data_IF_400652115321
#
_entry.id   IF_400652115321
#
_cell.length_a   1.000
_cell.length_b   1.000
_cell.length_c   1.000
_cell.angle_alpha   90.00
_cell.angle_beta   90.00
_cell.angle_gamma   90.00
#
_symmetry.space_group_name_H-M   'P 1'
#
loop_
_entity.id
_entity.type
_entity.pdbx_description
1 polymer ?
#
# COMPACT_ATOMS: atom_id res chain seq x y z
N UNK A 1 15.72 22.00 -5.00
CA UNK A 1 15.60 20.98 -5.68
C UNK A 1 16.18 19.41 -5.31
N UNK A 2 17.31 19.62 -5.39
CA UNK A 2 18.24 18.23 -4.31
C UNK A 2 17.09 17.53 -3.62
N UNK A 3 16.26 18.10 -2.47
CA UNK A 3 15.42 17.59 -1.43
C UNK A 3 14.65 16.41 -2.05
N UNK A 4 14.10 17.33 -3.58
CA UNK A 4 12.62 16.59 -3.50
C UNK A 4 13.07 15.48 -4.40
N UNK A 5 14.48 15.44 -5.54
CA UNK A 5 14.40 14.71 -5.94
C UNK A 5 15.41 13.57 -4.97
N UNK A 6 16.42 13.63 -4.53
CA UNK A 6 16.55 12.97 -2.97
C UNK A 6 15.20 11.89 -2.42
N UNK A 7 14.54 12.58 -1.93
CA UNK A 7 13.47 12.10 -0.99
C UNK A 7 12.23 11.23 -2.20
N UNK A 8 12.37 11.64 -3.49
CA UNK A 8 11.79 10.96 -4.58
C UNK A 8 12.48 9.70 -4.78
N UNK A 9 13.61 9.73 -4.78
CA UNK A 9 14.73 8.26 -5.54
C UNK A 9 14.93 7.02 -4.19
N UNK A 10 14.82 7.85 -3.05
CA UNK A 10 14.82 7.25 -1.77
C UNK A 10 13.74 6.30 -1.69
N UNK A 11 12.80 7.16 -1.63
CA UNK A 11 11.49 6.02 -1.17
C UNK A 11 11.01 5.31 -2.74
N UNK A 12 10.94 5.87 -3.74
CA UNK A 12 10.85 5.42 -5.24
C UNK A 12 11.72 3.58 -4.94
N UNK A 13 12.83 3.96 -4.86
CA UNK A 13 13.75 2.78 -4.76
C UNK A 13 13.23 1.68 -3.21
N UNK A 14 13.04 2.07 -2.39
CA UNK A 14 12.32 1.92 -1.45
C UNK A 14 10.95 0.87 -1.35
N UNK A 15 9.91 1.62 -2.41
CA UNK A 15 9.00 0.73 -3.17
C UNK A 15 8.63 0.01 -3.92
N UNK A 16 10.28 0.08 -4.63
CA UNK A 16 10.37 -0.84 -6.04
C UNK A 16 10.35 -2.79 -5.16
N UNK A 17 8.87 -3.41 -5.81
CA UNK A 17 9.08 -4.57 -5.30
C UNK A 17 8.19 -4.84 -4.09
N UNK A 18 7.79 -3.85 -3.99
CA UNK A 18 7.35 -4.49 -2.29
C UNK A 18 5.90 -4.32 -2.15
N UNK A 19 5.44 -4.87 -0.40
CA UNK A 19 4.03 -5.18 -0.40
C UNK A 19 2.66 -4.98 -1.47
N UNK A 20 2.82 -3.41 -1.09
CA UNK A 20 2.09 -2.35 -1.58
C UNK A 20 1.88 -2.20 -3.12
N UNK A 21 2.63 -2.44 -4.23
CA UNK A 21 2.47 -2.78 -5.32
C UNK A 21 1.71 -3.92 -5.75
N UNK A 22 2.05 -5.12 -4.61
CA UNK A 22 0.84 -6.33 -4.63
C UNK A 22 -0.62 -6.03 -4.44
N UNK A 23 -0.68 -5.35 -3.62
CA UNK A 23 -2.26 -4.79 -3.15
C UNK A 23 -2.64 -3.73 -4.57
N UNK A 24 -1.87 -3.04 -4.93
CA UNK A 24 -2.29 -2.05 -6.39
C UNK A 24 -2.59 -3.11 -7.45
N UNK A 25 -1.55 -4.11 -7.62
CA UNK A 25 -1.75 -5.06 -8.70
C UNK A 25 -3.12 -5.48 -8.62
N UNK A 26 -3.16 -6.24 -7.33
CA UNK A 26 -4.39 -7.10 -7.39
C UNK A 26 -5.40 -6.56 -7.50
N UNK A 27 -5.61 -4.80 -7.01
CA UNK A 27 -6.91 -4.17 -6.96
C UNK A 27 -7.31 -3.78 -8.70
N UNK A 28 -6.21 -3.56 -9.11
CA UNK A 28 -6.44 -3.20 -11.09
C UNK A 28 -6.77 -4.36 -11.62
N UNK A 29 -6.29 -5.79 -11.06
CA UNK A 29 -7.02 -7.09 -11.53
C UNK A 29 -8.28 -6.78 -11.45
N UNK A 30 -8.84 -6.49 -10.12
CA UNK A 30 -10.68 -6.69 -10.03
C UNK A 30 -11.37 -5.50 -10.53
N UNK A 31 -10.57 -4.32 -10.12
CA UNK A 31 -11.45 -2.78 -10.68
C UNK A 31 -10.85 -2.11 -11.99
N UNK A 32 -11.37 -1.12 -12.25
CA UNK A 32 -11.47 -0.33 -13.07
C UNK A 32 -9.82 0.70 -12.80
N UNK A 33 -8.66 0.17 -13.12
CA UNK A 33 -7.49 1.08 -13.10
C UNK A 33 -8.02 2.62 -12.63
N UNK A 34 -8.61 3.39 -13.26
CA UNK A 34 -8.41 4.47 -13.02
C UNK A 34 -9.39 5.12 -11.23
N UNK A 35 -10.14 4.46 -11.57
CA UNK A 35 -10.73 3.87 -10.01
C UNK A 35 -9.66 3.96 -9.26
N UNK A 36 -9.17 2.63 -8.86
CA UNK A 36 -8.01 1.88 -8.60
C UNK A 36 -7.09 3.44 -7.58
N UNK A 37 -6.57 4.07 -9.16
CA UNK A 37 -6.03 5.25 -8.85
C UNK A 37 -6.13 5.88 -7.90
N UNK A 38 -6.95 6.60 -8.23
CA UNK A 38 -7.66 7.57 -7.29
C UNK A 38 -7.84 7.04 -6.10
N UNK A 39 -8.27 6.24 -5.83
CA UNK A 39 -8.77 5.63 -4.19
C UNK A 39 -6.98 5.36 -4.11
N UNK A 40 -6.37 5.08 -4.18
CA UNK A 40 -5.10 4.74 -3.59
C UNK A 40 -4.41 6.18 -3.60
N UNK A 41 -4.04 6.96 -4.03
CA UNK A 41 -3.56 8.21 -4.32
C UNK A 41 -4.13 9.19 -3.35
N UNK A 42 -5.64 9.05 -3.14
CA UNK A 42 -5.69 9.78 -1.70
C UNK A 42 -5.30 9.35 -0.47
N UNK A 43 -5.70 7.85 -0.49
CA UNK A 43 -4.97 7.14 0.48
C UNK A 43 -3.48 7.03 0.75
N UNK A 44 -2.48 7.56 -0.30
CA UNK A 44 -0.94 7.94 -0.09
C UNK A 44 -0.72 9.66 0.32
N UNK A 45 -1.99 10.27 -0.43
CA UNK A 45 -1.79 11.78 0.11
C UNK A 45 -2.10 11.91 1.79
N UNK A 46 -2.69 11.28 2.10
CA UNK A 46 -3.10 11.07 3.96
C UNK A 46 -1.97 10.11 4.23
N UNK A 47 -1.70 9.29 3.78
CA UNK A 47 -0.82 8.80 4.76
C UNK A 47 1.10 9.54 4.69
N UNK A 48 1.14 10.31 3.74
CA UNK A 48 2.39 10.92 4.09
C UNK A 48 2.44 12.86 4.39
N UNK A 49 0.94 12.55 4.56
CA UNK A 49 1.13 13.95 5.41
C UNK A 49 0.55 13.60 6.88
N UNK A 50 0.16 12.42 7.10
CA UNK A 50 0.57 11.76 8.43
C UNK A 50 2.06 11.42 8.94
N UNK A 51 3.15 11.11 7.87
CA UNK A 51 4.42 10.43 7.63
C UNK A 51 5.14 11.48 8.17
N UNK A 52 4.97 12.85 7.32
CA UNK A 52 5.98 13.90 7.50
C UNK A 52 5.20 14.78 8.73
N UNK A 53 4.12 15.15 9.68
CA UNK A 53 3.41 16.12 10.10
C UNK A 53 3.67 14.77 11.30
N UNK A 54 3.28 13.72 11.34
CA UNK A 54 3.70 13.00 13.02
C UNK A 54 5.06 11.87 13.29
N UNK A 55 5.37 11.64 11.81
CA UNK A 55 6.51 10.87 11.95
C UNK A 55 8.10 11.01 13.28
N UNK A 56 8.21 11.99 13.35
CA UNK A 56 9.24 12.43 14.00
C UNK A 56 8.74 12.15 15.95
N UNK A 57 7.27 12.39 15.88
CA UNK A 57 6.59 11.90 17.30
C UNK A 57 6.68 10.28 17.70
N UNK A 58 6.09 9.73 16.70
CA UNK A 58 5.19 8.34 16.65
C UNK A 58 6.84 7.60 16.48
N UNK A 59 7.42 7.34 15.63
CA UNK A 59 8.88 6.55 15.58
C UNK A 59 9.66 7.32 17.47
N UNK A 60 9.48 7.64 18.53
CA UNK A 60 9.83 7.61 19.84
C UNK A 60 8.40 7.24 20.76
N UNK A 61 7.57 7.06 20.11
CA UNK A 61 6.24 6.94 21.25
C UNK A 61 5.93 5.07 20.87
N UNK A 62 6.30 4.81 19.74
CA UNK A 62 5.43 3.27 19.60
C UNK A 62 6.66 2.00 19.14
N UNK A 63 6.60 1.07 20.22
CA UNK A 63 7.85 0.16 19.61
C UNK A 63 7.66 -0.42 18.56
N UNK A 64 8.68 -0.81 17.67
CA UNK A 64 8.66 -1.33 16.09
C UNK A 64 7.77 -2.59 16.23
N UNK A 65 7.90 -3.16 17.04
CA UNK A 65 7.05 -4.41 17.50
C UNK A 65 6.02 -4.71 17.55
N UNK A 66 5.42 -3.71 18.11
CA UNK A 66 3.78 -3.57 18.03
C UNK A 66 3.18 -2.80 16.90
N UNK A 67 4.32 -2.05 15.77
CA UNK A 67 3.93 -1.96 14.50
C UNK A 67 4.14 -3.28 13.67
N UNK A 68 5.34 -3.50 13.84
CA UNK A 68 5.20 -4.72 12.92
C UNK A 68 3.71 -6.19 13.32
N UNK A 69 3.34 -6.46 14.41
CA UNK A 69 2.44 -7.30 14.72
C UNK A 69 0.91 -6.86 14.44
N UNK A 70 0.65 -5.57 14.52
CA UNK A 70 -0.35 -5.12 13.59
C UNK A 70 -0.54 -5.13 12.30
N UNK A 71 0.72 -4.69 11.54
CA UNK A 71 0.90 -5.08 10.01
C UNK A 71 0.36 -6.36 9.74
N UNK A 72 1.42 -7.53 10.15
CA UNK A 72 1.19 -8.51 9.93
C UNK A 72 -0.24 -9.39 10.36
N UNK A 73 -0.60 -9.02 11.15
CA UNK A 73 -2.66 -9.15 11.45
C UNK A 73 -3.31 -8.44 10.30
N UNK A 74 -2.98 -7.67 10.22
CA UNK A 74 -3.52 -6.64 8.62
C UNK A 74 -3.67 -7.92 7.56
N UNK A 75 -2.33 -7.85 7.31
CA UNK A 75 -2.15 -8.53 6.18
C UNK A 75 -2.65 -9.94 5.96
N UNK A 76 -2.77 -10.77 7.40
CA UNK A 76 -3.16 -11.92 7.08
C UNK A 76 -5.22 -11.95 7.40
N UNK A 77 -5.32 -10.83 7.64
CA UNK A 77 -6.90 -10.55 7.56
C UNK A 77 -7.23 -10.22 5.53
N UNK A 78 -6.49 -9.44 5.30
CA UNK A 78 -6.29 -9.41 3.80
C UNK A 78 -6.33 -10.47 2.89
N UNK A 79 -5.48 -11.13 3.40
CA UNK A 79 -5.09 -12.33 2.46
C UNK A 79 -7.06 -13.57 2.58
N UNK A 80 -7.01 -13.82 4.38
CA UNK A 80 -8.88 -13.94 4.41
C UNK A 80 -9.68 -13.74 3.57
N UNK A 81 -9.26 -11.93 3.56
CA UNK A 81 -10.34 -11.01 2.74
C UNK A 81 -10.65 -11.87 1.37
N UNK A 82 -9.26 -11.44 1.02
CA UNK A 82 -9.22 -11.83 -0.93
C UNK A 82 -9.48 -13.17 -0.85
N UNK A 83 -9.43 -14.40 -0.33
CA UNK A 83 -9.50 -15.42 -0.46
C UNK A 83 -11.04 -15.97 -0.41
N UNK A 84 -11.66 -14.99 0.65
CA UNK A 84 -13.11 -15.31 0.72
C UNK A 84 -13.85 -14.71 -0.04
N UNK A 85 -13.30 -13.44 -0.57
CA UNK A 85 -14.12 -12.82 -1.91
C UNK A 85 -13.79 -13.55 -3.63
N UNK A 86 -13.75 -14.69 -3.60
CA UNK A 86 -13.43 -15.65 -4.46
C UNK A 86 -14.91 -16.00 -4.80
N UNK A 87 -15.74 -16.09 -4.33
CA UNK A 87 -17.06 -17.04 -4.91
C UNK A 87 -18.21 -15.92 -4.56
N UNK A 88 -18.23 -14.63 -4.43
CA UNK A 88 -19.11 -13.78 -4.42
C UNK A 88 -19.48 -13.41 -6.32
N UNK A 89 -20.99 -13.43 -6.80
CA UNK A 89 -21.34 -13.35 -7.99
C UNK A 89 -21.22 -11.93 -8.00
N UNK A 90 -20.97 -11.21 -9.36
CA UNK A 90 -21.49 -10.23 -9.09
C UNK A 90 -22.56 -9.27 -9.58
N UNK A 91 -23.42 -9.77 -8.95
CA UNK A 91 -24.72 -9.40 -8.79
C UNK A 91 -25.22 -8.42 -8.17
N UNK A 92 -24.45 -7.54 -7.41
CA UNK A 92 -24.90 -6.54 -6.48
C UNK A 92 -23.79 -5.51 -6.86
N UNK A 93 -24.00 -4.88 -8.10
CA UNK A 93 -22.71 -4.05 -8.88
C UNK A 93 -22.24 -3.07 -8.45
N UNK A 94 -22.71 -2.11 -7.65
CA UNK A 94 -22.61 -0.82 -7.06
C UNK A 94 -22.02 -0.35 -5.90
N UNK A 95 -22.69 -0.27 -5.18
CA UNK A 95 -22.23 -0.51 -3.55
C UNK A 95 -22.11 -1.63 -3.05
N UNK A 96 -21.76 -2.60 -2.65
CA UNK A 96 -20.54 -3.38 -2.69
C UNK A 96 -19.32 -3.36 -3.87
N UNK A 97 -19.07 -2.68 -4.97
CA UNK A 97 -18.00 -2.22 -5.61
C UNK A 97 -17.32 -1.01 -5.24
N UNK A 98 -18.09 -0.20 -4.79
CA UNK A 98 -17.53 1.21 -4.06
C UNK A 98 -17.05 0.73 -2.80
N UNK A 99 -17.72 -0.12 -1.41
CA UNK A 99 -17.44 -0.61 -0.58
C UNK A 99 -15.91 -1.35 -0.53
N UNK A 100 -15.89 -2.47 -1.28
CA UNK A 100 -14.56 -3.52 -1.95
C UNK A 100 -13.63 -2.43 -2.25
N UNK A 101 -13.60 -0.96 -2.70
CA UNK A 101 -12.67 -0.58 -3.28
C UNK A 101 -12.42 0.74 -2.22
N UNK A 102 -13.09 1.07 -1.49
CA UNK A 102 -12.85 1.99 -0.14
C UNK A 102 -12.11 0.80 1.22
N UNK A 103 -13.30 -0.26 1.11
CA UNK A 103 -11.97 -1.30 2.15
C UNK A 103 -10.78 -1.47 1.39
N UNK A 104 -10.38 -1.33 0.22
CA UNK A 104 -9.08 -1.81 0.23
C UNK A 104 -8.25 -0.74 -0.51
N UNK A 105 -8.79 0.65 -0.03
CA UNK A 105 -7.96 1.23 -0.11
C UNK A 105 -7.34 1.62 1.99
N UNK A 106 -8.49 2.38 2.19
CA UNK A 106 -8.23 1.76 4.35
C UNK A 106 -7.37 0.89 4.27
N UNK A 107 -7.17 -0.69 3.78
CA UNK A 107 -6.19 -1.30 3.89
C UNK A 107 -5.01 -1.27 3.24
N UNK A 108 -4.96 -0.72 2.27
CA UNK A 108 -3.39 -0.20 2.11
C UNK A 108 -3.04 1.01 2.70
N UNK A 109 -3.50 1.95 3.44
CA UNK A 109 -3.27 3.02 4.46
C UNK A 109 -2.64 2.35 5.49
N UNK A 110 -3.60 1.71 6.17
CA UNK A 110 -3.38 1.07 7.27
C UNK A 110 -2.43 -0.13 7.32
N UNK A 111 -1.75 -0.92 6.11
CA UNK A 111 -0.94 -1.65 5.87
C UNK A 111 0.91 -0.64 5.68
N UNK A 112 0.77 0.17 4.89
CA UNK A 112 1.60 1.39 4.90
C UNK A 112 1.56 2.19 6.47
N UNK A 113 0.84 2.77 7.36
CA UNK A 113 0.65 2.70 8.42
C UNK A 113 1.57 2.39 9.71
N UNK A 114 3.15 2.92 9.62
CA UNK A 114 4.65 2.49 10.65
C UNK A 114 5.29 1.68 9.52
N UNK A 115 4.61 1.18 8.50
CA UNK A 115 5.81 0.83 7.80
C UNK A 115 7.51 1.96 7.20
N UNK A 116 8.22 0.50 6.64
CA UNK A 116 9.52 1.32 6.30
C UNK A 116 10.16 3.02 5.46
N UNK A 117 8.71 2.90 5.08
CA UNK A 117 8.68 4.08 4.23
C UNK A 117 8.21 5.63 4.88
N UNK A 118 7.40 4.84 5.91
CA UNK A 118 6.53 6.47 6.39
C UNK A 118 7.74 6.40 7.59
N UNK A 119 8.60 5.78 7.99
CA UNK A 119 9.66 5.89 9.21
C UNK A 119 11.30 6.72 8.05
N UNK A 120 11.26 6.47 6.99
CA UNK A 120 12.40 6.88 5.91
C UNK A 120 11.58 7.93 5.98
N UNK A 121 10.69 8.70 5.04
CA UNK A 121 9.70 9.91 4.67
C UNK A 121 9.84 10.71 6.39
N UNK A 122 9.96 10.31 7.57
CA UNK A 122 9.64 11.02 8.71
C UNK A 122 11.75 11.27 9.18
N UNK A 123 12.02 10.30 8.78
CA UNK A 123 13.53 10.79 8.67
C UNK A 123 13.95 11.97 7.96
N UNK A 124 13.57 11.70 6.24
CA UNK A 124 14.34 12.61 5.83
C UNK A 124 13.44 14.05 5.76
N UNK A 125 12.16 14.20 6.14
CA UNK A 125 11.84 15.39 6.61
C UNK A 125 12.47 16.03 7.93
N UNK A 126 12.63 15.53 8.56
CA UNK A 126 13.65 15.72 9.82
C UNK A 126 14.80 16.52 9.38
N UNK A 127 15.59 16.00 8.38
CA UNK A 127 16.66 16.66 7.67
C UNK A 127 16.56 17.14 6.54
N UNK A 128 15.88 17.21 5.95
CA UNK A 128 15.35 18.07 4.47
C UNK A 128 14.12 18.69 4.34
N UNK A 129 13.56 18.97 5.64
CA UNK A 129 12.14 19.76 5.68
C UNK A 129 10.94 19.07 4.89
N UNK A 130 9.93 19.38 5.68
CA UNK A 130 8.66 18.75 5.50
C UNK A 130 8.23 19.14 3.83
N UNK A 131 8.14 19.96 3.55
CA UNK A 131 7.29 20.44 1.99
C UNK A 131 8.11 19.68 0.83
N UNK A 132 9.57 19.94 0.50
CA UNK A 132 10.19 18.91 -0.26
C UNK A 132 9.70 17.33 0.14
N UNK A 133 10.03 16.91 0.84
CA UNK A 133 10.14 15.56 1.25
C UNK A 133 8.73 14.85 1.00
N UNK A 134 7.70 15.79 1.20
CA UNK A 134 6.17 15.62 0.96
C UNK A 134 6.07 15.33 -0.05
N UNK A 135 6.57 16.54 -1.31
CA UNK A 135 6.51 16.66 -2.92
C UNK A 135 6.98 15.28 -3.20
N UNK A 136 8.40 14.92 -2.82
CA UNK A 136 9.31 13.83 -3.29
C UNK A 136 8.57 12.36 -2.75
N UNK A 137 8.47 12.33 -1.65
CA UNK A 137 7.88 11.03 -1.15
C UNK A 137 6.23 10.82 -2.00
N UNK A 138 5.46 11.39 -1.85
CA UNK A 138 4.56 11.54 -2.47
C UNK A 138 4.41 11.41 -4.20
N UNK A 139 5.24 12.07 -4.85
CA UNK A 139 5.26 11.56 -6.18
C UNK A 139 6.27 10.49 -6.69
N UNK A 140 6.74 9.68 -5.59
CA UNK A 140 7.44 8.14 -5.48
C UNK A 140 6.33 7.55 -5.49
N UNK A 141 5.52 7.57 -4.18
CA UNK A 141 4.50 6.28 -4.19
C UNK A 141 3.59 6.49 -5.11
N UNK A 142 3.05 7.54 -6.20
CA UNK A 142 2.43 7.86 -6.68
C UNK A 142 3.04 6.84 -8.11
N UNK A 143 4.09 6.73 -8.66
CA UNK A 143 4.55 6.83 -9.46
C UNK A 143 4.60 5.17 -9.24
N UNK A 144 5.00 4.74 -8.10
CA UNK A 144 5.06 3.30 -8.54
C UNK A 144 3.69 2.64 -8.00
N UNK A 145 3.25 3.22 -7.45
CA UNK A 145 1.81 2.39 -6.98
C UNK A 145 0.66 2.63 -8.95
N UNK A 146 1.10 3.59 -9.78
CA UNK A 146 0.46 3.65 -10.87
C UNK A 146 1.50 3.02 -12.01
N UNK A 147 2.80 2.50 -11.83
CA UNK A 147 3.40 1.04 -12.46
C UNK A 147 2.70 0.07 -12.08
N UNK A 148 2.29 -0.37 -10.92
CA UNK A 148 1.74 -1.52 -10.28
C UNK A 148 0.23 -1.47 -10.97
N UNK A 149 -0.46 -0.86 -10.85
CA UNK A 149 -2.02 -0.62 -11.34
C UNK A 149 -1.64 -0.32 -12.76
N UNK A 150 -0.42 -0.35 -13.61
CA UNK A 150 -0.76 -0.85 -15.09
C UNK A 150 -0.18 -1.90 -15.55
N UNK A 151 1.02 -2.67 -14.99
CA UNK A 151 1.13 -3.69 -14.92
C UNK A 151 0.04 -4.77 -14.59
N UNK A 152 -0.72 -4.26 -13.47
CA UNK A 152 -1.42 -5.32 -13.26
C UNK A 152 -2.56 -5.41 -14.09
N UNK A 153 -3.44 -4.39 -14.81
CA UNK A 153 -4.32 -4.46 -16.06
C UNK A 153 -3.14 -5.33 -17.35
N UNK A 154 -1.94 -5.20 -17.45
CA UNK A 154 -1.76 -5.91 -18.29
C UNK A 154 -1.60 -7.14 -18.73
N UNK A 155 -1.43 -7.78 -16.94
CA UNK A 155 -1.37 -9.26 -16.43
C UNK A 155 -2.92 -9.57 -16.76
N UNK A 156 -4.01 -8.85 -16.33
CA UNK A 156 -6.09 -9.37 -16.07
C UNK A 156 -5.94 -9.71 -17.78
N UNK A 157 -5.52 -8.83 -18.77
CA UNK A 157 -5.74 -9.47 -20.21
C UNK A 157 -5.74 -11.09 -20.54
N UNK A 158 -4.29 -11.70 -20.01
CA UNK A 158 -3.88 -12.91 -20.22
C UNK A 158 -3.96 -14.12 -18.83
N UNK A 159 -4.44 -13.70 -17.78
CA UNK A 159 -4.45 -14.41 -16.22
C UNK A 159 -6.16 -13.93 -15.91
N UNK A 160 -6.52 -15.62 -15.73
CA UNK A 160 -7.92 -15.37 -15.52
C UNK A 160 -8.50 -14.93 -13.92
N UNK A 161 -9.18 -13.74 -13.48
CA UNK A 161 -9.26 -13.31 -12.10
C UNK A 161 -9.40 -13.75 -11.00
N UNK A 162 -9.45 -15.12 -11.25
CA UNK A 162 -9.50 -16.13 -10.11
C UNK A 162 -8.42 -16.69 -9.72
N UNK A 163 -7.39 -16.68 -10.88
CA UNK A 163 -5.93 -17.05 -10.47
C UNK A 163 -5.10 -15.70 -9.81
N UNK A 164 -5.25 -14.52 -10.36
CA UNK A 164 -4.85 -13.43 -9.67
C UNK A 164 -5.31 -13.11 -8.40
N UNK A 165 -6.75 -13.36 -8.01
CA UNK A 165 -7.16 -13.53 -6.61
C UNK A 165 -6.28 -14.49 -5.96
N UNK A 166 -5.82 -15.42 -6.59
CA UNK A 166 -5.33 -16.90 -5.60
C UNK A 166 -3.85 -15.78 -5.24
N UNK A 167 -3.52 -15.78 -6.28
CA UNK A 167 -1.57 -15.10 -6.39
C UNK A 167 -1.70 -13.88 -5.10
N UNK A 168 -3.10 -13.04 -5.20
CA UNK A 168 -3.21 -11.81 -4.24
C UNK A 168 -3.11 -12.37 -2.73
N UNK A 169 -4.27 -13.44 -2.09
CA UNK A 169 -4.32 -14.11 -1.30
C UNK A 169 -2.84 -14.70 -0.51
N UNK A 170 -2.46 -15.24 -1.33
CA UNK A 170 -0.84 -16.05 -0.93
C UNK A 170 0.02 -14.70 -0.61
N UNK A 171 0.43 -14.07 -1.24
CA UNK A 171 0.70 -12.87 -1.45
C UNK A 171 0.83 -12.24 0.02
N UNK A 172 -0.37 -12.08 0.27
CA UNK A 172 -1.01 -11.52 1.53
C UNK A 172 -0.76 -11.90 2.68
N UNK A 173 -0.72 -13.53 2.98
CA UNK A 173 -0.71 -14.38 3.74
C UNK A 173 0.51 -14.53 3.54
N UNK A 174 1.51 -14.71 2.93
CA UNK A 174 3.35 -15.14 3.31
C UNK A 174 3.80 -13.28 3.52
N UNK A 175 3.64 -12.48 3.05
CA UNK A 175 3.56 -11.29 3.59
C UNK A 175 3.47 -11.08 5.30
N UNK A 176 1.76 -11.29 5.24
CA UNK A 176 1.44 -10.39 6.87
C UNK A 176 2.34 -12.14 7.70
N UNK A 177 3.07 -13.39 7.62
CA UNK A 177 3.56 -14.20 7.93
C UNK A 177 4.92 -13.61 8.44
N UNK A 178 5.49 -13.12 7.19
CA UNK A 178 6.75 -12.68 7.37
C UNK A 178 7.31 -11.46 8.15
N UNK A 179 6.25 -10.52 8.37
CA UNK A 179 6.03 -9.48 8.84
C UNK A 179 6.08 -9.85 10.29
N UNK A 180 4.86 -11.02 10.89
CA UNK A 180 4.48 -11.38 12.21
C UNK A 180 6.02 -11.99 13.00
N UNK A 181 7.26 -12.72 11.57
CA UNK A 181 8.03 -13.64 12.15
C UNK A 181 9.32 -12.14 12.60
N UNK A 182 8.88 -11.06 11.65
CA UNK A 182 10.18 -10.23 12.01
C UNK A 182 9.83 -9.20 13.01
N UNK A 183 8.72 -9.18 14.03
CA UNK A 183 8.27 -8.98 15.65
C UNK A 183 9.02 -9.79 16.23
N UNK A 184 9.35 -11.12 16.33
CA UNK A 184 9.55 -11.94 17.18
C UNK A 184 11.49 -11.83 17.76
#
# INVERSE_FOLDING_TARGET
MGEVATAFAVVFLAELGDKTQLVALTLAAQHRAARVLVALIAAIALLQTLSVTAGALISRAVPDRSIAVAAGLLFLGFAVWTWRGRNADESDGGAAYARGLFGAATAFFLAELGDKTMLTTAGLAADHGAVPVWIGSFGAMVASTTLAVLLGRSLTTRVPASTLRTIGAVAFAVIGLLTLASAV
#
